data_IF_747525396357
#
_entry.id   IF_747525396357
#
_cell.length_a   1.000
_cell.length_b   1.000
_cell.length_c   1.000
_cell.angle_alpha   90.00
_cell.angle_beta   90.00
_cell.angle_gamma   90.00
#
_symmetry.space_group_name_H-M   'P 1'
#
loop_
_entity.id
_entity.type
_entity.pdbx_description
1 polymer ?
#
# COMPACT_ATOMS: atom_id res chain seq x y z
N UNK A 1 0.05 -12.77 9.67
CA UNK A 1 -1.77 -12.33 9.29
C UNK A 1 -1.19 -11.64 8.61
N UNK A 2 -2.47 -11.10 7.85
CA UNK A 2 -2.40 -9.75 6.58
C UNK A 2 -3.10 -8.40 6.93
N UNK A 3 -2.42 -7.70 6.91
CA UNK A 3 -2.92 -6.37 7.45
C UNK A 3 -4.38 -5.16 6.32
N UNK A 4 -4.69 -6.50 5.46
CA UNK A 4 -5.70 -6.14 4.37
C UNK A 4 -6.76 -7.10 4.55
N UNK A 5 -8.45 -6.74 4.61
CA UNK A 5 -9.28 -8.05 4.21
C UNK A 5 -9.74 -7.54 2.65
N UNK A 6 -10.38 -6.74 1.94
CA UNK A 6 -10.81 -6.42 0.30
C UNK A 6 -10.45 -6.48 -0.43
N UNK A 7 -10.30 -7.29 -1.33
CA UNK A 7 -9.43 -6.36 -2.79
C UNK A 7 -10.60 -6.10 -3.42
N UNK A 8 -10.48 -5.02 -4.13
CA UNK A 8 -10.95 -3.99 -4.78
C UNK A 8 -11.02 -3.67 -5.95
N UNK A 9 -9.39 -4.42 -6.45
CA UNK A 9 -9.14 -4.08 -7.91
C UNK A 9 -7.96 -5.10 -8.23
N UNK A 10 -7.21 -5.91 -9.18
CA UNK A 10 -6.65 -6.77 -9.24
C UNK A 10 -6.19 -6.88 -10.61
N UNK A 11 -4.88 -7.33 -10.90
CA UNK A 11 -4.13 -7.59 -11.83
C UNK A 11 -3.61 -6.07 -12.21
N UNK A 12 -3.37 -5.16 -11.87
CA UNK A 12 -2.59 -3.90 -11.61
C UNK A 12 -1.41 -4.28 -12.19
N UNK A 13 -0.44 -3.06 -12.84
CA UNK A 13 0.90 -2.47 -13.25
C UNK A 13 0.77 -1.93 -12.10
N UNK A 14 2.01 -1.63 -11.54
CA UNK A 14 2.86 -0.89 -10.26
C UNK A 14 1.88 0.82 -10.77
N UNK A 15 2.21 0.96 -11.97
CA UNK A 15 2.09 2.24 -12.24
C UNK A 15 0.71 2.74 -12.62
N UNK A 16 -0.36 1.30 -12.33
CA UNK A 16 -1.91 1.88 -12.29
C UNK A 16 -2.09 2.30 -10.89
N UNK A 17 -1.33 1.09 -10.01
CA UNK A 17 -1.64 1.07 -8.75
C UNK A 17 -1.16 2.72 -7.89
N UNK A 18 0.03 3.25 -8.46
CA UNK A 18 0.73 3.97 -7.94
C UNK A 18 -0.07 5.62 -8.41
N UNK A 19 -1.12 5.36 -9.63
CA UNK A 19 -2.00 6.13 -9.10
C UNK A 19 -3.49 6.54 -8.37
N UNK A 20 -3.73 5.18 -8.20
CA UNK A 20 -4.50 5.28 -7.68
C UNK A 20 -4.11 5.48 -5.87
N UNK A 21 -3.39 5.25 -5.60
CA UNK A 21 -2.51 5.21 -4.65
C UNK A 21 -2.97 7.29 -4.44
N UNK A 22 -2.10 7.49 -5.07
CA UNK A 22 -1.57 9.37 -5.05
C UNK A 22 -3.13 9.22 -5.41
N UNK A 23 -3.77 9.21 -6.07
CA UNK A 23 -4.79 10.49 -6.62
C UNK A 23 -6.17 10.22 -5.78
N UNK A 24 -6.14 8.55 -5.78
CA UNK A 24 -7.46 8.02 -5.05
C UNK A 24 -7.36 8.14 -3.27
N UNK A 25 -5.88 8.22 -2.80
CA UNK A 25 -5.71 7.82 -1.56
C UNK A 25 -6.00 6.38 -0.97
N UNK A 26 -5.63 5.35 -2.42
CA UNK A 26 -5.77 4.10 -2.07
C UNK A 26 -4.69 3.30 -1.08
N UNK A 27 -4.57 1.77 -1.11
CA UNK A 27 -3.73 1.18 -0.53
C UNK A 27 -3.61 0.05 -1.59
N UNK A 28 -2.06 0.08 -2.13
CA UNK A 28 -2.02 -1.52 -2.60
C UNK A 28 -0.97 -2.24 -1.96
N UNK A 29 -1.14 -3.18 -2.90
CA UNK A 29 -0.29 -4.90 -2.55
C UNK A 29 0.30 -5.29 -3.71
N UNK A 30 1.05 -6.00 -3.39
CA UNK A 30 0.98 -7.78 -4.02
C UNK A 30 0.32 -8.90 -3.45
N UNK A 31 -0.51 -10.05 -3.58
CA UNK A 31 -1.46 -11.12 -3.24
C UNK A 31 -0.53 -11.95 -1.92
N UNK A 32 1.03 -11.87 -2.51
CA UNK A 32 2.15 -12.56 -1.48
C UNK A 32 2.66 -12.11 -0.38
N UNK A 33 2.23 -10.52 -0.63
CA UNK A 33 2.64 -9.64 0.89
C UNK A 33 1.46 -9.15 2.09
N UNK A 34 1.94 -9.09 3.36
CA UNK A 34 0.83 -9.28 4.55
C UNK A 34 0.51 -7.58 4.90
N UNK A 35 1.77 -6.82 4.25
CA UNK A 35 1.27 -5.19 4.22
C UNK A 35 0.59 -4.61 2.96
N UNK A 36 1.40 -3.30 3.46
CA UNK A 36 0.69 -2.83 2.09
C UNK A 36 1.62 -1.38 1.83
N UNK A 37 1.37 -0.68 0.93
CA UNK A 37 1.63 0.49 0.19
C UNK A 37 0.96 2.01 -0.14
N UNK A 38 1.34 2.69 0.59
CA UNK A 38 0.35 4.03 0.71
C UNK A 38 0.99 5.96 0.53
N UNK A 39 0.50 6.57 0.05
CA UNK A 39 1.18 7.62 0.34
C UNK A 39 0.36 8.34 1.22
N UNK A 40 1.09 8.97 2.56
CA UNK A 40 0.78 9.54 3.76
C UNK A 40 0.32 11.44 3.72
N UNK A 41 -0.33 11.97 4.64
CA UNK A 41 -1.07 12.91 4.52
C UNK A 41 -0.01 14.19 3.83
N UNK A 42 1.44 13.49 3.36
CA UNK A 42 2.82 15.00 3.28
C UNK A 42 2.72 14.34 1.57
N UNK A 43 2.34 13.80 1.62
CA UNK A 43 2.72 12.78 -0.35
C UNK A 43 3.88 11.93 -0.31
N UNK A 44 4.47 11.29 1.31
CA UNK A 44 5.30 10.67 1.04
C UNK A 44 4.84 8.91 0.89
N UNK A 45 6.07 8.21 -0.13
CA UNK A 45 5.24 7.07 -0.39
C UNK A 45 5.75 6.13 0.66
N UNK A 46 4.95 5.28 1.53
CA UNK A 46 5.17 4.34 2.85
C UNK A 46 4.46 2.94 2.47
N UNK A 47 5.19 2.31 3.59
CA UNK A 47 5.17 0.77 3.34
C UNK A 47 4.87 0.70 5.05
N UNK A 48 3.73 0.08 4.99
CA UNK A 48 3.33 -1.24 6.26
C UNK A 48 4.13 -2.41 6.16
N UNK A 49 5.07 -2.47 7.06
CA UNK A 49 5.69 -3.85 6.87
C UNK A 49 5.10 -5.09 7.50
N UNK A 50 5.34 -6.19 7.30
CA UNK A 50 4.84 -7.53 7.96
C UNK A 50 4.77 -6.83 9.41
N UNK A 51 5.72 -6.69 10.14
CA UNK A 51 6.10 -6.44 11.71
C UNK A 51 5.25 -5.35 12.42
N UNK A 52 4.64 -4.94 11.45
CA UNK A 52 3.53 -3.14 11.69
C UNK A 52 4.61 -2.24 11.67
N UNK A 53 5.76 -2.05 11.19
CA UNK A 53 6.17 -0.86 10.84
C UNK A 53 6.28 0.05 9.83
N UNK A 54 5.94 1.03 9.75
CA UNK A 54 6.39 1.74 8.50
C UNK A 54 7.50 2.62 8.23
N UNK A 55 7.83 2.35 7.06
CA UNK A 55 9.05 2.66 6.35
C UNK A 55 8.62 3.58 5.25
N UNK A 56 9.33 5.24 4.99
CA UNK A 56 8.98 5.58 3.94
C UNK A 56 10.14 5.11 2.82
N UNK A 57 9.50 5.21 1.43
CA UNK A 57 10.41 4.70 0.68
C UNK A 57 10.52 5.83 -0.86
N UNK A 58 11.47 5.70 -1.63
CA UNK A 58 11.33 6.16 -2.84
C UNK A 58 10.68 5.54 -3.96
N UNK A 59 10.39 5.70 -5.09
CA UNK A 59 9.43 4.99 -5.93
C UNK A 59 10.53 4.55 -6.49
N UNK A 60 12.45 4.94 -6.48
CA UNK A 60 13.36 3.86 -6.73
C UNK A 60 13.65 2.45 -5.86
N UNK A 61 12.85 2.57 -4.68
CA UNK A 61 13.02 1.48 -3.81
C UNK A 61 12.28 0.87 -3.85
N UNK A 62 10.86 0.62 -3.92
CA UNK A 62 9.70 -0.16 -5.11
C UNK A 62 10.45 -1.62 -5.46
N UNK A 63 9.98 -2.62 -4.44
CA UNK A 63 10.30 -4.01 -5.18
C UNK A 63 9.43 -4.34 -5.89
N UNK A 64 9.36 -5.10 -7.40
CA UNK A 64 8.56 -5.67 -8.03
C UNK A 64 7.54 -4.53 -8.80
N UNK A 65 8.28 -3.73 -8.88
CA UNK A 65 7.74 -2.74 -9.61
C UNK A 65 7.09 -3.13 -11.89
N UNK A 66 7.67 -4.31 -12.16
CA UNK A 66 7.92 -4.85 -13.10
C UNK A 66 6.72 -5.98 -12.90
N UNK A 67 5.78 -6.42 -12.19
CA UNK A 67 4.56 -7.01 -11.76
C UNK A 67 3.57 -6.32 -12.09
N UNK A 68 2.19 -7.28 -12.80
CA UNK A 68 1.52 -7.04 -12.64
C UNK A 68 0.26 -7.63 -12.18
N UNK A 69 0.59 -7.76 -10.87
CA UNK A 69 -0.26 -8.68 -10.02
C UNK A 69 -0.46 -8.01 -8.84
N UNK A 70 -0.31 -6.50 -8.93
CA UNK A 70 -0.50 -5.18 -8.09
C UNK A 70 -2.21 -5.37 -7.72
N UNK A 71 -2.62 -5.24 -6.71
CA UNK A 71 -4.01 -5.06 -5.90
C UNK A 71 -4.33 -4.12 -5.09
N UNK A 72 -5.48 -3.30 -5.05
CA UNK A 72 -5.62 -2.27 -4.49
C UNK A 72 -6.41 -3.17 -3.41
N UNK A 73 -6.60 -2.43 -1.78
CA UNK A 73 -6.95 -3.47 -0.78
C UNK A 73 -7.56 -2.24 0.15
N UNK A 74 -8.87 -2.86 0.96
CA UNK A 74 -9.16 -2.19 2.22
C UNK A 74 -8.55 -3.01 3.30
N UNK A 75 -7.61 -1.41 4.31
CA UNK A 75 -7.04 -1.95 5.33
C UNK A 75 -8.12 -2.51 6.29
N UNK A 76 -7.42 -3.39 7.22
CA UNK A 76 -7.35 -4.00 8.41
C UNK A 76 -8.05 -2.64 9.90
N UNK A 77 -8.76 -2.72 10.18
CA UNK A 77 -8.60 -1.83 11.82
C UNK A 77 -7.76 -1.99 12.22
N UNK A 78 -6.70 -2.57 12.53
CA UNK A 78 -5.51 -2.63 12.91
C UNK A 78 -4.34 -2.28 12.26
N UNK A 79 -4.55 -2.44 10.93
CA UNK A 79 -3.47 -1.53 10.26
C UNK A 79 -3.84 -0.40 9.95
N UNK A 80 -5.13 0.47 10.27
CA UNK A 80 -5.69 2.12 10.58
C UNK A 80 -4.95 2.62 11.65
N UNK A 81 -5.24 1.67 12.96
CA UNK A 81 -4.65 2.55 14.03
C UNK A 81 -3.01 2.14 13.67
N UNK A 82 -2.16 1.27 12.90
CA UNK A 82 -0.93 1.58 13.14
C UNK A 82 -0.50 2.49 12.14
N UNK A 83 -1.16 2.74 11.10
CA UNK A 83 -0.69 4.01 10.36
C UNK A 83 -2.02 5.51 10.19
N UNK A 84 -2.49 6.09 11.19
CA UNK A 84 -3.42 6.69 11.76
C UNK A 84 -2.87 7.91 11.38
N UNK A 85 -1.57 7.89 11.83
CA UNK A 85 -0.45 9.27 12.01
C UNK A 85 -0.07 9.88 10.20
N UNK A 86 -0.08 8.80 10.09
CA UNK A 86 0.38 9.22 8.35
C UNK A 86 -0.50 9.65 7.55
N UNK A 87 -1.93 9.11 7.89
CA UNK A 87 -2.58 9.51 6.95
C UNK A 87 -3.82 10.34 7.22
N UNK A 88 -3.25 11.06 8.73
CA UNK A 88 -4.34 12.09 9.31
C UNK A 88 -3.72 13.20 9.74
#
# INVERSE_FOLDING_TARGET
>A
MKFYDDVLNSNLSFEVANKLMKNKKQFATRPCWDGFHFYDKNGKYCILLKNGKVDNYTLDDVYDKEKNDWIIVTPTKRAIKLINNFIK
#
